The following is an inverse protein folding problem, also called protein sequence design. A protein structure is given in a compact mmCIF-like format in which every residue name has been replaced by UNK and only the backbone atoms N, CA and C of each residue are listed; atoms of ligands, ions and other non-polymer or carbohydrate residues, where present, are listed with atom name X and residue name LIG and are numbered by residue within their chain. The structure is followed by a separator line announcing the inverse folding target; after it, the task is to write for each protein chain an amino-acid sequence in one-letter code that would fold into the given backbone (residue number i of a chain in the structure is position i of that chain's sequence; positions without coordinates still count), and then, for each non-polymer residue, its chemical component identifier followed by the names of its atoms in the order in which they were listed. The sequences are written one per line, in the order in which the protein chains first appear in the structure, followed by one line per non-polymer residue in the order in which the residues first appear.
data_IF_748652469535
#
_entry.id   IF_748652469535
#
_cell.length_a   1.000
_cell.length_b   1.000
_cell.length_c   1.000
_cell.angle_alpha   90.00
_cell.angle_beta   90.00
_cell.angle_gamma   90.00
#
_symmetry.space_group_name_H-M   'P 1'
#
loop_
_entity.id
_entity.type
_entity.pdbx_description
1 polymer ?
#
# COMPACT_ATOMS: atom_id res chain seq x y z
N UNK A 1 25.98 -53.18 -6.98
CA UNK A 1 27.62 -53.38 -8.02
C UNK A 1 27.54 -52.88 -9.02
N UNK A 2 28.13 -51.69 -9.86
CA UNK A 2 28.42 -51.13 -11.10
C UNK A 2 27.81 -50.29 -11.46
N UNK A 3 28.74 -48.78 -11.60
CA UNK A 3 28.46 -47.67 -12.09
C UNK A 3 28.31 -47.16 -13.07
N UNK A 4 27.56 -46.20 -13.78
CA UNK A 4 27.92 -45.72 -14.96
C UNK A 4 27.83 -43.89 -14.80
N UNK A 5 29.12 -43.80 -14.33
CA UNK A 5 29.54 -42.08 -15.06
C UNK A 5 29.49 -42.03 -17.07
N UNK A 6 28.80 -41.46 -17.35
CA UNK A 6 28.86 -40.94 -18.32
C UNK A 6 29.64 -39.18 -18.31
N UNK A 7 30.64 -38.99 -19.31
CA UNK A 7 31.25 -38.12 -19.19
C UNK A 7 31.02 -36.29 -20.28
N UNK A 8 31.42 -35.43 -20.00
CA UNK A 8 31.97 -34.30 -20.91
C UNK A 8 32.91 -35.00 -22.51
N UNK A 9 32.64 -34.48 -23.54
CA UNK A 9 33.23 -34.13 -24.54
C UNK A 9 32.24 -33.34 -25.21
N UNK A 10 32.83 -31.93 -25.34
CA UNK A 10 34.40 -31.47 -25.60
C UNK A 10 34.20 -31.39 -27.37
N UNK A 11 34.53 -30.55 -28.60
CA UNK A 11 34.69 -30.98 -29.63
C UNK A 11 34.40 -29.21 -30.29
N UNK A 12 36.25 -29.12 -30.30
CA UNK A 12 37.14 -27.90 -30.85
C UNK A 12 36.94 -28.17 -32.29
N UNK A 13 37.12 -27.08 -33.06
CA UNK A 13 37.59 -26.95 -34.39
C UNK A 13 38.60 -27.27 -35.52
N UNK A 14 37.73 -27.13 -36.67
CA UNK A 14 38.86 -27.23 -38.37
C UNK A 14 38.31 -25.87 -38.60
N UNK A 15 39.41 -25.80 -39.00
CA UNK A 15 39.70 -24.58 -39.90
C UNK A 15 39.71 -24.93 -41.49
N UNK A 16 39.78 -24.00 -42.56
CA UNK A 16 40.39 -23.07 -42.95
C UNK A 16 40.02 -22.56 -44.62
N UNK A 17 40.38 -21.53 -44.91
CA UNK A 17 40.51 -20.93 -46.02
C UNK A 17 39.70 -19.76 -46.49
N UNK A 18 39.93 -18.78 -47.13
CA UNK A 18 40.01 -16.98 -47.74
C UNK A 18 39.45 -17.19 -48.98
N UNK A 19 38.58 -16.35 -48.85
CA UNK A 19 38.20 -15.30 -50.04
C UNK A 19 37.33 -14.06 -50.09
N UNK A 20 37.84 -12.95 -49.53
CA UNK A 20 37.84 -11.42 -49.95
C UNK A 20 36.48 -10.60 -49.87
N UNK A 21 36.73 -9.52 -49.17
CA UNK A 21 35.45 -8.66 -48.65
C UNK A 21 34.58 -8.18 -49.41
N UNK A 22 33.15 -8.41 -49.11
CA UNK A 22 32.19 -7.34 -49.95
C UNK A 22 32.12 -6.45 -49.28
N UNK A 23 32.19 -5.10 -49.72
CA UNK A 23 31.79 -4.12 -49.53
C UNK A 23 30.52 -3.68 -48.66
N UNK A 24 31.24 -2.77 -47.75
CA UNK A 24 30.35 -2.16 -46.78
C UNK A 24 29.03 -1.23 -47.56
N UNK A 25 27.80 -2.08 -47.11
CA UNK A 25 26.58 -0.85 -46.85
C UNK A 25 26.30 -0.25 -46.13
N UNK A 26 25.91 1.02 -45.84
CA UNK A 26 25.89 1.88 -44.77
C UNK A 26 24.91 1.20 -44.14
N UNK A 27 24.95 0.96 -42.72
CA UNK A 27 23.63 0.40 -42.35
C UNK A 27 22.95 1.97 -41.92
N UNK A 28 21.61 1.73 -42.01
CA UNK A 28 20.55 2.75 -41.59
C UNK A 28 20.85 3.02 -40.42
N UNK A 29 20.38 5.00 -40.15
CA UNK A 29 20.89 5.25 -38.76
C UNK A 29 20.19 4.77 -37.80
N UNK A 30 20.54 4.74 -36.64
CA UNK A 30 19.80 4.56 -35.19
C UNK A 30 18.64 5.37 -35.31
N UNK A 31 16.63 4.60 -35.18
CA UNK A 31 15.89 5.56 -35.11
C UNK A 31 15.96 5.78 -33.54
N UNK A 32 15.56 7.14 -33.61
CA UNK A 32 15.72 8.04 -32.32
C UNK A 32 14.41 7.67 -31.22
N UNK A 33 13.83 7.01 -31.59
CA UNK A 33 12.19 6.43 -30.59
C UNK A 33 12.90 4.94 -30.27
N UNK A 34 11.87 4.95 -28.94
CA UNK A 34 11.85 3.74 -28.11
C UNK A 34 12.89 3.12 -27.33
N UNK A 35 13.89 3.80 -26.42
CA UNK A 35 14.54 3.13 -25.14
C UNK A 35 14.08 3.54 -24.17
N UNK A 36 12.54 2.27 -24.39
CA UNK A 36 11.91 2.04 -22.98
C UNK A 36 12.22 1.09 -22.50
N UNK A 37 13.61 1.91 -21.30
CA UNK A 37 14.17 1.15 -19.96
C UNK A 37 12.68 0.45 -19.71
N UNK A 38 13.43 -0.75 -19.34
CA UNK A 38 12.74 -1.75 -18.51
C UNK A 38 12.57 -1.40 -17.25
N UNK A 39 10.82 -1.45 -17.44
CA UNK A 39 10.45 -0.80 -15.47
C UNK A 39 11.03 -2.05 -14.98
N UNK A 40 11.48 -1.22 -13.42
CA UNK A 40 11.48 -2.33 -12.52
C UNK A 40 10.78 -3.26 -11.96
N UNK A 41 10.83 -4.67 -11.38
CA UNK A 41 9.28 -5.30 -10.97
C UNK A 41 9.10 -4.29 -9.64
N UNK A 42 9.60 -3.37 -8.92
CA UNK A 42 8.76 -2.64 -7.95
C UNK A 42 8.19 -1.74 -8.79
N UNK A 43 8.34 -0.86 -10.02
CA UNK A 43 7.44 -0.12 -10.51
C UNK A 43 5.98 -0.54 -11.11
N UNK A 44 5.86 -1.73 -12.00
CA UNK A 44 5.19 -2.45 -12.38
C UNK A 44 4.25 -3.01 -11.23
N UNK A 45 4.70 -3.71 -9.85
CA UNK A 45 3.13 -3.71 -8.78
C UNK A 45 2.80 -2.49 -8.29
N UNK A 46 3.56 -1.08 -8.52
CA UNK A 46 3.01 -0.05 -8.19
C UNK A 46 1.99 0.60 -9.13
N UNK A 47 1.73 0.56 -10.36
CA UNK A 47 1.10 0.78 -11.09
C UNK A 47 -0.19 0.02 -11.59
N UNK A 48 0.20 -1.00 -10.72
CA UNK A 48 -0.96 -2.15 -10.54
C UNK A 48 -1.69 -1.49 -9.33
N UNK A 49 -1.46 -0.61 -8.59
CA UNK A 49 -2.51 -0.46 -8.16
C UNK A 49 -3.32 1.00 -8.23
N UNK A 50 -5.00 0.89 -8.33
CA UNK A 50 -5.73 1.23 -8.59
C UNK A 50 -6.89 2.08 -7.68
N UNK A 51 -7.79 2.71 -7.97
CA UNK A 51 -8.65 3.24 -7.63
C UNK A 51 -9.77 2.46 -8.20
N UNK A 52 -10.25 1.17 -7.07
CA UNK A 52 -11.14 0.40 -7.29
C UNK A 52 -12.74 1.18 -7.70
N UNK A 53 -13.49 0.90 -9.17
CA UNK A 53 -14.73 1.69 -9.35
C UNK A 53 -15.56 1.04 -8.47
N UNK A 54 -16.95 2.06 -8.44
CA UNK A 54 -17.73 1.77 -7.14
C UNK A 54 -18.82 0.18 -7.43
N UNK A 55 -18.70 -0.24 -8.88
CA UNK A 55 -19.07 -1.42 -9.36
C UNK A 55 -18.76 -2.35 -8.77
N UNK A 56 -17.43 -2.59 -8.59
CA UNK A 56 -16.35 -3.64 -8.69
C UNK A 56 -16.37 -3.65 -6.99
N UNK A 57 -16.16 -2.75 -6.04
CA UNK A 57 -15.85 -2.27 -4.96
C UNK A 57 -16.73 -2.92 -3.89
N UNK A 58 -16.31 -3.78 -2.71
CA UNK A 58 -16.97 -4.45 -1.89
C UNK A 58 -17.83 -3.80 -0.96
N UNK A 59 -18.89 -3.99 -0.11
CA UNK A 59 -18.77 -2.47 1.12
C UNK A 59 -18.07 -3.31 2.48
N UNK A 60 -18.07 -2.57 2.77
CA UNK A 60 -17.24 -2.27 4.39
C UNK A 60 -18.30 -2.11 5.34
N UNK A 61 -18.80 -3.14 6.48
CA UNK A 61 -19.62 -2.58 7.47
C UNK A 61 -18.64 -1.12 8.75
N UNK A 62 -18.98 0.06 8.17
CA UNK A 62 -18.18 1.20 8.91
C UNK A 62 -19.04 1.30 10.33
N UNK A 63 -19.98 1.03 10.57
CA UNK A 63 -20.99 0.77 11.96
C UNK A 63 -20.25 0.07 12.85
N UNK A 64 -19.76 -1.31 12.19
CA UNK A 64 -19.32 -1.87 13.40
C UNK A 64 -17.72 -1.60 13.66
N UNK A 65 -17.01 -1.01 12.70
CA UNK A 65 -15.87 -0.43 12.89
C UNK A 65 -16.17 0.85 13.62
N UNK A 66 -17.00 1.28 13.82
CA UNK A 66 -17.69 2.91 14.54
C UNK A 66 -17.76 2.12 16.18
N UNK A 67 -18.61 1.39 15.92
CA UNK A 67 -19.47 0.68 17.17
C UNK A 67 -18.23 -0.41 18.19
N UNK A 68 -16.99 -0.25 17.68
CA UNK A 68 -16.10 -0.62 17.88
C UNK A 68 -14.97 -0.04 19.39
N UNK A 69 -14.33 -0.66 20.32
CA UNK A 69 -13.75 0.07 21.46
C UNK A 69 -12.53 0.86 20.99
N UNK A 70 -12.67 1.97 21.47
CA UNK A 70 -11.80 3.46 20.56
C UNK A 70 -11.02 4.20 21.51
N UNK A 71 -9.89 4.12 21.86
CA UNK A 71 -9.18 5.21 22.74
C UNK A 71 -8.84 6.32 21.71
N UNK A 72 -9.08 7.52 21.93
CA UNK A 72 -8.17 8.80 21.32
C UNK A 72 -6.89 8.88 21.47
N UNK A 73 -5.74 8.10 22.45
CA UNK A 73 -4.43 7.91 22.93
C UNK A 73 -4.29 6.73 23.45
N UNK A 74 -2.68 6.01 23.28
CA UNK A 74 -2.98 5.01 24.27
C UNK A 74 -2.53 5.62 25.66
N UNK A 75 -2.94 4.74 26.74
CA UNK A 75 -2.83 5.22 28.36
C UNK A 75 -1.67 6.23 28.22
N UNK A 76 -0.84 5.55 27.74
CA UNK A 76 1.10 6.33 28.06
C UNK A 76 1.47 7.22 26.79
N UNK A 77 0.90 7.39 26.27
CA UNK A 77 1.31 8.31 25.20
C UNK A 77 1.06 9.93 25.61
N UNK A 78 2.08 10.65 25.05
CA UNK A 78 2.05 11.85 25.20
C UNK A 78 1.87 12.44 24.11
N UNK A 79 1.28 11.80 23.18
CA UNK A 79 0.80 12.65 21.71
C UNK A 79 -0.31 13.10 22.06
N UNK A 80 -1.40 14.40 21.52
CA UNK A 80 -2.49 15.19 21.35
C UNK A 80 -3.46 14.32 20.43
N UNK A 81 -4.47 13.85 21.43
CA UNK A 81 -5.34 13.34 20.24
C UNK A 81 -5.59 13.85 19.46
N UNK A 82 -6.22 13.50 17.92
CA UNK A 82 -6.71 14.47 16.83
C UNK A 82 -7.78 13.73 16.20
N UNK A 83 -9.20 13.89 16.13
CA UNK A 83 -10.05 13.63 15.63
C UNK A 83 -10.87 14.68 14.47
N UNK A 84 -11.39 13.97 13.53
CA UNK A 84 -12.59 14.77 13.27
C UNK A 84 -14.27 14.79 12.62
N UNK A 85 -14.27 14.47 13.75
CA UNK A 85 -15.90 13.69 14.30
C UNK A 85 -17.18 14.92 14.38
N UNK A 86 -15.92 15.90 14.88
CA UNK A 86 -17.50 17.30 14.47
C UNK A 86 -17.35 17.34 13.28
N UNK A 87 -17.00 17.07 12.67
CA UNK A 87 -17.05 17.47 10.89
C UNK A 87 -17.97 15.78 10.24
N UNK A 88 -18.07 14.88 11.13
CA UNK A 88 -18.52 13.74 10.43
C UNK A 88 -19.93 13.60 10.09
N UNK A 89 -20.25 13.36 8.33
CA UNK A 89 -21.82 13.09 8.05
C UNK A 89 -22.12 12.04 7.21
N UNK A 90 -22.20 10.91 8.37
CA UNK A 90 -22.76 9.78 8.10
C UNK A 90 -23.61 9.67 6.52
N UNK A 91 -22.34 8.77 5.66
CA UNK A 91 -23.19 8.89 4.21
C UNK A 91 -22.69 9.95 3.17
N UNK A 92 -21.68 10.57 4.14
CA UNK A 92 -21.04 11.36 2.82
C UNK A 92 -19.81 12.16 3.39
N UNK A 93 -19.41 11.76 4.41
CA UNK A 93 -17.44 11.27 4.60
C UNK A 93 -17.34 10.57 3.80
N UNK A 94 -15.42 10.47 3.64
CA UNK A 94 -14.96 9.67 2.94
C UNK A 94 -14.11 9.10 4.38
N UNK A 95 -13.63 7.88 4.47
CA UNK A 95 -12.74 7.05 6.16
C UNK A 95 -11.65 6.88 5.21
N UNK A 96 -10.94 7.41 5.84
CA UNK A 96 -9.18 6.73 5.81
C UNK A 96 -9.17 5.56 6.81
N UNK A 97 -8.74 4.58 7.12
CA UNK A 97 -8.17 3.84 7.74
C UNK A 97 -7.01 2.93 7.10
N UNK A 98 -5.71 3.83 8.60
CA UNK A 98 -4.58 3.03 8.87
C UNK A 98 -5.08 2.24 9.97
N UNK A 99 -4.32 0.12 8.81
CA UNK A 99 -4.78 -0.96 9.43
C UNK A 99 -2.94 -1.13 9.83
N UNK A 100 -2.74 -0.92 11.24
CA UNK A 100 -1.68 -1.10 11.84
C UNK A 100 -1.09 -2.34 12.92
N UNK A 101 -0.49 -3.08 11.71
CA UNK A 101 0.25 -4.39 12.69
C UNK A 101 1.69 -3.94 12.91
N UNK A 102 2.41 -4.37 12.13
CA UNK A 102 4.29 -4.03 12.75
C UNK A 102 4.96 -3.21 12.14
N UNK A 103 4.16 -2.14 11.12
CA UNK A 103 5.23 -1.20 10.59
C UNK A 103 4.82 0.05 10.49
N UNK A 104 5.17 1.26 11.03
CA UNK A 104 4.72 2.02 11.45
C UNK A 104 4.38 3.24 10.43
N UNK A 105 5.56 3.36 9.58
CA UNK A 105 5.83 4.53 8.26
C UNK A 105 4.30 4.83 7.74
N UNK A 106 3.25 4.30 7.76
CA UNK A 106 1.83 4.18 7.04
C UNK A 106 1.21 5.58 8.41
N UNK A 107 1.04 5.48 9.36
CA UNK A 107 0.84 5.92 10.16
C UNK A 107 1.00 7.53 10.08
N UNK A 108 2.75 7.32 9.88
CA UNK A 108 3.70 8.90 9.59
C UNK A 108 3.22 9.51 8.93
N UNK A 109 3.09 9.42 7.67
CA UNK A 109 2.51 9.62 6.68
C UNK A 109 1.30 9.94 6.21
N UNK A 110 0.60 8.84 7.41
CA UNK A 110 -1.03 9.51 6.55
C UNK A 110 -0.94 11.10 7.41
N UNK A 111 -0.22 10.58 8.81
CA UNK A 111 -0.45 11.63 9.83
C UNK A 111 -0.07 13.14 9.19
N UNK A 112 0.84 13.15 8.09
CA UNK A 112 1.79 14.23 7.49
C UNK A 112 0.69 14.86 6.37
N UNK A 113 -0.06 13.66 6.15
CA UNK A 113 -1.01 14.51 4.71
C UNK A 113 -2.08 14.40 4.84
N UNK A 114 -2.69 14.40 6.29
CA UNK A 114 -3.97 14.70 6.62
C UNK A 114 -4.39 16.07 6.62
N UNK A 115 -3.56 17.16 7.05
CA UNK A 115 -4.33 18.67 6.68
C UNK A 115 -4.39 18.67 5.31
N UNK A 116 -3.92 18.39 4.44
CA UNK A 116 -4.36 18.43 3.02
C UNK A 116 -5.55 17.95 2.30
N UNK A 117 -5.52 16.44 2.77
CA UNK A 117 -6.72 15.89 2.71
C UNK A 117 -8.02 16.50 3.03
N UNK A 118 -7.76 17.21 4.45
CA UNK A 118 -8.89 17.39 4.93
C UNK A 118 -9.37 18.81 4.36
N UNK A 119 -8.35 19.57 3.39
CA UNK A 119 -8.77 20.45 2.37
C UNK A 119 -9.34 19.83 1.17
N UNK A 120 -9.61 18.77 0.84
CA UNK A 120 -9.65 18.28 -0.25
C UNK A 120 -11.25 18.00 0.25
N UNK A 121 -11.32 17.09 1.24
CA UNK A 121 -12.96 16.91 2.01
C UNK A 121 -12.98 16.88 3.21
N UNK A 122 -13.26 17.82 3.54
CA UNK A 122 -13.52 18.30 5.08
C UNK A 122 -14.16 17.71 6.14
N UNK A 123 -15.37 16.44 5.54
CA UNK A 123 -15.72 15.73 6.60
C UNK A 123 -14.83 14.69 6.70
N UNK A 124 -13.70 14.18 6.13
CA UNK A 124 -13.15 12.63 5.85
C UNK A 124 -12.57 12.52 7.52
N UNK A 125 -12.97 11.12 7.64
CA UNK A 125 -12.17 10.60 9.07
C UNK A 125 -11.16 9.58 8.69
N UNK A 126 -10.52 9.89 9.88
CA UNK A 126 -8.82 9.22 9.49
C UNK A 126 -9.07 8.38 11.21
N UNK A 127 -9.21 7.01 10.65
CA UNK A 127 -8.97 5.82 11.82
C UNK A 127 -8.09 4.85 12.38
N UNK A 128 -7.24 4.62 12.98
CA UNK A 128 -6.23 3.18 13.12
C UNK A 128 -7.13 2.35 13.46
N UNK A 129 -6.80 1.29 12.92
CA UNK A 129 -7.37 -0.41 12.99
C UNK A 129 -6.29 -1.26 13.57
N UNK A 130 -6.63 -1.46 15.09
CA UNK A 130 -5.35 -2.06 15.90
C UNK A 130 -5.79 -3.34 16.25
N UNK A 131 -4.85 -4.17 16.89
CA UNK A 131 -5.73 -5.28 17.49
C UNK A 131 -6.46 -5.03 19.03
N UNK A 132 -5.51 -3.71 19.69
CA UNK A 132 -6.08 -3.73 21.07
C UNK A 132 -5.34 -2.08 21.17
N UNK A 133 -5.92 -1.32 21.32
CA UNK A 133 -5.83 -0.10 21.43
C UNK A 133 -5.02 0.54 22.66
N UNK A 134 -5.48 -0.15 24.03
CA UNK A 134 -4.82 -0.33 24.88
C UNK A 134 -3.13 -0.32 25.42
N UNK A 135 -2.48 -1.37 24.05
CA UNK A 135 -1.26 -1.87 24.61
C UNK A 135 -0.87 -0.96 23.02
N UNK A 136 -1.68 -0.54 22.03
CA UNK A 136 -0.74 -0.25 20.95
C UNK A 136 0.40 0.61 21.17
N UNK A 137 1.17 0.89 20.66
CA UNK A 137 2.67 1.57 19.98
C UNK A 137 2.36 2.20 18.86
N UNK A 138 2.08 3.36 19.02
CA UNK A 138 2.05 4.60 18.00
C UNK A 138 3.34 5.18 17.83
N UNK A 139 4.06 5.83 16.77
CA UNK A 139 5.44 6.07 16.31
C UNK A 139 5.71 7.13 17.29
N UNK A 140 7.03 7.30 17.24
CA UNK A 140 7.35 8.25 18.31
C UNK A 140 7.77 9.88 17.60
N UNK A 141 7.64 10.07 16.12
CA UNK A 141 7.77 10.46 15.19
C UNK A 141 6.32 11.39 14.61
N UNK A 142 5.28 10.60 15.23
CA UNK A 142 3.93 11.13 14.91
C UNK A 142 3.48 12.33 15.71
N UNK A 143 3.25 13.64 14.64
CA UNK A 143 2.71 15.03 15.62
C UNK A 143 1.75 14.73 16.55
N UNK A 144 0.69 13.57 16.07
CA UNK A 144 -0.78 13.28 17.31
C UNK A 144 -1.08 11.86 17.07
N UNK A 145 -2.23 11.87 18.22
CA UNK A 145 -2.66 10.19 18.06
C UNK A 145 -3.99 10.40 17.47
N UNK A 146 -3.82 9.50 16.13
CA UNK A 146 -5.43 9.65 15.43
C UNK A 146 -6.13 8.66 16.48
N UNK A 147 -7.85 8.62 16.32
CA UNK A 147 -8.54 7.40 17.46
C UNK A 147 -8.01 5.92 16.74
N UNK A 148 -8.14 5.19 17.60
CA UNK A 148 -7.65 3.72 17.99
C UNK A 148 -8.55 3.00 18.27
N UNK A 149 -9.25 2.38 17.13
CA UNK A 149 -9.93 1.23 17.33
C UNK A 149 -9.76 -0.08 17.38
N UNK A 150 -10.40 -0.90 18.55
CA UNK A 150 -10.15 -2.53 18.63
C UNK A 150 -10.73 -3.07 17.18
N UNK A 151 -10.16 -3.68 16.23
CA UNK A 151 -10.64 -4.27 15.32
C UNK A 151 -10.66 -5.77 15.21
N UNK A 152 -9.92 -6.46 16.24
CA UNK A 152 -9.80 -7.46 16.65
C UNK A 152 -10.67 -8.14 17.72
N UNK A 153 -11.66 -9.24 17.90
CA UNK A 153 -11.78 -9.00 19.40
C UNK A 153 -12.20 -10.78 18.98
N UNK A 154 -13.03 -11.64 19.99
CA UNK A 154 -13.11 -13.08 19.90
C UNK A 154 -14.70 -13.27 18.80
N UNK A 155 -15.03 -12.13 18.81
CA UNK A 155 -16.58 -11.99 18.56
C UNK A 155 -16.42 -11.58 16.44
N UNK A 156 -15.35 -10.45 15.98
CA UNK A 156 -15.81 -9.40 15.32
C UNK A 156 -13.88 -9.32 14.64
N UNK A 157 -13.92 -9.53 14.01
CA UNK A 157 -12.37 -9.21 13.36
C UNK A 157 -12.56 -8.41 11.56
N UNK A 158 -12.50 -6.76 11.79
CA UNK A 158 -12.21 -6.49 11.03
C UNK A 158 -11.45 -6.43 9.85
N UNK A 159 -9.88 -7.21 9.96
CA UNK A 159 -9.22 -7.13 9.22
C UNK A 159 -9.53 -8.35 8.41
N UNK A 160 -9.75 -9.42 8.59
CA UNK A 160 -10.59 -10.38 7.86
C UNK A 160 -11.85 -9.42 7.32
N UNK A 161 -12.57 -9.05 7.22
CA UNK A 161 -13.60 -8.31 6.83
C UNK A 161 -12.72 -7.42 5.49
N UNK A 162 -11.88 -6.76 5.50
CA UNK A 162 -10.92 -5.94 4.77
C UNK A 162 -10.00 -6.61 3.90
N UNK A 163 -10.11 -8.27 4.21
CA UNK A 163 -9.20 -9.12 3.00
C UNK A 163 -7.71 -8.67 3.55
N UNK A 164 -7.53 -8.00 4.58
CA UNK A 164 -5.97 -7.58 5.27
C UNK A 164 -5.34 -8.58 6.59
N UNK A 165 -5.80 -9.92 6.40
CA UNK A 165 -4.97 -10.84 7.57
C UNK A 165 -3.53 -11.34 6.68
N UNK A 166 -2.49 -11.26 7.39
CA UNK A 166 -1.30 -12.19 6.75
C UNK A 166 -1.49 -13.14 6.73
N UNK A 167 -0.81 -13.93 5.41
CA UNK A 167 -1.34 -15.44 5.08
C UNK A 167 -0.50 -16.34 6.06
N UNK A 168 0.39 -16.03 6.79
CA UNK A 168 1.34 -16.34 7.47
C UNK A 168 1.03 -16.23 8.85
N UNK A 169 -0.16 -15.36 9.43
CA UNK A 169 0.04 -14.75 10.27
C UNK A 169 -1.10 -15.40 11.84
N UNK A 170 -1.15 -16.94 10.84
CA UNK A 170 -2.14 -17.32 12.04
C UNK A 170 -3.28 -16.99 12.30
N UNK A 171 -3.92 -15.78 11.05
CA UNK A 171 -4.82 -15.36 11.24
C UNK A 171 -5.40 -14.42 12.69
N UNK A 172 -4.17 -13.69 12.70
CA UNK A 172 -3.87 -12.92 14.20
C UNK A 172 -3.64 -11.68 13.68
N UNK A 173 -2.27 -11.93 13.07
CA UNK A 173 -1.96 -10.72 12.39
C UNK A 173 -2.61 -9.81 11.18
N UNK A 174 -2.77 -8.57 10.90
CA UNK A 174 -2.85 -7.62 10.28
C UNK A 174 -1.71 -7.19 9.12
N UNK A 175 -1.88 -7.17 7.43
CA UNK A 175 -1.43 -6.68 6.70
C UNK A 175 -1.60 -4.88 7.27
N UNK A 176 -0.35 -4.49 6.88
CA UNK A 176 0.13 -2.79 7.20
C UNK A 176 -0.28 -2.08 5.83
N UNK A 177 -1.25 -1.50 5.95
CA UNK A 177 -1.95 -0.60 4.94
C UNK A 177 -2.74 0.80 5.00
N UNK A 178 -3.07 1.45 4.44
CA UNK A 178 -4.31 2.34 4.44
C UNK A 178 -5.12 2.13 2.90
N UNK A 179 -6.19 1.77 4.06
CA UNK A 179 -7.72 1.65 2.99
C UNK A 179 -8.44 3.34 2.97
N UNK A 180 -8.83 3.42 1.90
CA UNK A 180 -9.87 4.40 1.58
C UNK A 180 -11.29 3.53 0.88
N UNK A 181 -12.06 4.00 2.55
CA UNK A 181 -13.37 4.00 1.54
C UNK A 181 -14.44 4.88 1.59
N UNK A 182 -15.42 5.32 0.61
CA UNK A 182 -15.83 6.26 0.10
C UNK A 182 -17.42 5.78 0.83
N UNK A 183 -17.88 7.07 0.65
CA UNK A 183 -19.12 7.85 1.03
C UNK A 183 -20.60 6.44 1.54
N UNK A 184 -20.53 5.71 0.40
CA UNK A 184 -21.45 4.49 0.80
C UNK A 184 -20.44 3.27 1.47
N UNK A 185 -19.47 3.60 1.77
CA UNK A 185 -18.72 2.57 2.51
C UNK A 185 -18.03 1.36 1.56
N UNK A 186 -17.89 1.78 1.01
CA UNK A 186 -17.08 0.74 -0.28
C UNK A 186 -15.44 1.33 0.14
N UNK A 187 -14.89 0.23 -0.20
CA UNK A 187 -13.85 -0.16 -0.60
C UNK A 187 -12.77 0.45 -1.30
N UNK A 188 -12.17 1.42 -2.09
CA UNK A 188 -11.81 2.08 -3.21
C UNK A 188 -10.53 1.84 -3.71
N UNK A 189 -9.75 1.89 -2.06
CA UNK A 189 -8.28 1.81 -2.42
C UNK A 189 -7.58 1.35 -1.33
N UNK A 190 -6.48 -0.04 -1.56
CA UNK A 190 -5.75 -0.43 -0.37
C UNK A 190 -4.17 0.35 -1.09
N UNK A 191 -3.61 0.73 -0.15
CA UNK A 191 -1.85 1.12 -0.11
C UNK A 191 -1.25 0.43 0.60
N UNK A 192 -0.67 -0.81 0.43
CA UNK A 192 0.41 -1.89 1.11
C UNK A 192 1.50 -1.13 1.71
N UNK A 193 2.30 -1.71 2.94
CA UNK A 193 3.00 -0.92 3.38
C UNK A 193 3.89 -2.29 4.20
N UNK A 194 5.02 -2.75 3.82
CA UNK A 194 5.45 -3.32 4.29
C UNK A 194 5.76 -4.97 3.08
N UNK A 195 4.75 -5.05 2.45
CA UNK A 195 4.32 -5.87 1.85
C UNK A 195 3.53 -5.73 0.03
N UNK A 196 3.96 -6.45 -0.56
CA UNK A 196 3.44 -6.04 -1.74
C UNK A 196 4.10 -5.01 -2.91
N UNK A 197 3.52 -3.98 -3.09
CA UNK A 197 4.14 -3.20 -4.06
C UNK A 197 5.16 -1.96 -3.19
N UNK A 198 4.69 -1.79 -1.53
CA UNK A 198 5.12 -1.25 -0.69
C UNK A 198 6.30 -1.94 0.21
N UNK A 199 6.17 -2.76 0.17
CA UNK A 199 7.64 -3.88 0.64
C UNK A 199 8.65 -2.86 1.18
N UNK A 200 9.21 -2.05 0.15
CA UNK A 200 10.15 -1.10 0.45
C UNK A 200 9.98 0.60 0.68
N UNK A 201 8.62 0.42 1.13
CA UNK A 201 8.65 1.61 1.70
C UNK A 201 8.84 2.01 3.22
N UNK A 202 9.27 1.41 4.03
CA UNK A 202 10.30 1.28 5.17
C UNK A 202 11.39 1.26 5.13
N UNK A 203 12.38 1.44 3.96
CA UNK A 203 13.96 1.32 3.86
C UNK A 203 14.58 2.47 3.40
N UNK A 204 15.45 3.13 3.74
CA UNK A 204 16.38 4.12 3.21
C UNK A 204 15.94 4.89 2.06
N UNK A 205 15.94 4.04 1.06
CA UNK A 205 15.71 3.86 -0.66
C UNK A 205 14.20 3.88 -1.10
N UNK A 206 13.04 4.38 -0.01
CA UNK A 206 11.46 3.78 -0.15
C UNK A 206 10.94 5.10 -0.38
N UNK A 207 11.54 6.07 -0.35
CA UNK A 207 10.71 7.51 -0.77
C UNK A 207 10.26 7.58 -1.95
N UNK A 208 10.73 7.12 -2.89
CA UNK A 208 9.73 6.96 -3.71
C UNK A 208 8.96 6.56 -3.93
N UNK A 209 8.72 5.42 -3.35
CA UNK A 209 7.19 4.82 -3.27
C UNK A 209 6.31 5.35 -2.11
N UNK A 210 7.57 5.76 -1.23
CA UNK A 210 6.04 6.77 -0.26
C UNK A 210 5.14 7.64 -0.44
N UNK A 211 6.00 8.17 -1.48
CA UNK A 211 6.17 9.39 -2.09
C UNK A 211 4.20 9.10 -3.79
N UNK A 212 4.77 7.90 -3.91
CA UNK A 212 3.82 7.44 -5.04
C UNK A 212 2.53 7.47 -4.72
N UNK A 213 2.63 6.39 -3.35
CA UNK A 213 1.38 5.54 -2.57
C UNK A 213 0.51 7.00 -2.01
N UNK A 214 1.12 8.12 -1.61
CA UNK A 214 0.59 9.22 -0.80
C UNK A 214 0.18 10.19 -1.78
N UNK A 215 0.35 9.79 -3.04
CA UNK A 215 -0.01 10.68 -4.70
C UNK A 215 -1.48 9.76 -4.84
N UNK A 216 -1.26 8.38 -4.75
CA UNK A 216 -2.38 7.54 -4.80
C UNK A 216 -3.39 7.50 -3.87
N UNK A 217 -2.91 7.85 -2.41
CA UNK A 217 -3.71 8.63 -1.62
C UNK A 217 -4.61 9.59 -1.65
N UNK A 218 -4.13 10.87 -1.97
CA UNK A 218 -4.61 11.83 -2.47
C UNK A 218 -5.54 11.94 -3.53
N UNK A 219 -5.27 11.46 -5.06
CA UNK A 219 -5.80 11.53 -6.18
C UNK A 219 -6.89 10.44 -5.63
N UNK A 220 -7.09 9.95 -4.90
CA UNK A 220 -8.69 8.92 -4.36
C UNK A 220 -9.23 9.59 -3.77
N UNK A 221 -8.76 10.27 -2.40
CA UNK A 221 -9.63 11.39 -2.00
C UNK A 221 -10.17 12.45 -2.98
N UNK A 222 -9.77 13.09 -2.90
CA UNK A 222 -9.58 14.10 -4.74
C UNK A 222 -11.01 13.46 -5.61
N UNK A 223 -10.96 12.47 -6.52
CA UNK A 223 -11.45 11.75 -7.04
C UNK A 223 -12.98 11.49 -6.52
N UNK A 224 -12.94 10.52 -5.04
CA UNK A 224 -13.95 10.46 -4.24
C UNK A 224 -15.25 11.64 -3.64
N UNK A 225 -14.10 12.49 -4.15
CA UNK A 225 -15.02 14.00 -3.55
C UNK A 225 -15.68 14.57 -4.87
N UNK A 226 -15.43 14.02 -6.26
CA UNK A 226 -16.00 14.53 -7.12
C UNK A 226 -17.24 13.83 -7.75
N UNK A 227 -17.07 12.60 -7.24
CA UNK A 227 -17.92 11.07 -7.79
C UNK A 227 -19.59 11.48 -6.81
N UNK A 228 -19.47 12.93 -6.82
CA UNK A 228 -20.65 13.16 -5.32
C UNK A 228 -21.26 14.40 -5.44
#
# INVERSE_FOLDING_TARGET
MDVALSRKRSRLALDDDEDLPPKREPSPAPSPFGDTLKKSKTQCELEELEIVRPEDAWTVDVDAILASNVLAAPPDSKLQAHNNWARYQRGQSITVLCVQGNVQIHYELLCSALPDLYKLSPSLQALVLCHDPSTHRLSPSAPFSLPLVQAATTSNNHFVRLGLLHPLGGGKFPLDALVVLDKNAKRRLVLPFGWGAGKHAGTPAGRSIQMTLMRLLRSCVEQLQQES
#
